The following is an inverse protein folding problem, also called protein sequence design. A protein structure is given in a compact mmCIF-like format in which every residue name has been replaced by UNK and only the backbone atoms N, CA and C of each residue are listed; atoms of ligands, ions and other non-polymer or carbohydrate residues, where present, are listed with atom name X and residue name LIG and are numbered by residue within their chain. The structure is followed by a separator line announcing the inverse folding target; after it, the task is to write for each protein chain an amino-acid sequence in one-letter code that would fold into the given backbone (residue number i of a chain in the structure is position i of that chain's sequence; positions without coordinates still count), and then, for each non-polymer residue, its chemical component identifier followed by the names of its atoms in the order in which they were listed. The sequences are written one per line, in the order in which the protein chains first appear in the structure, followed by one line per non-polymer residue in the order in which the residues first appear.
data_IF_424063522329
#
_entry.id   IF_424063522329
#
_cell.length_a   1.000
_cell.length_b   1.000
_cell.length_c   1.000
_cell.angle_alpha   90.00
_cell.angle_beta   90.00
_cell.angle_gamma   90.00
#
_symmetry.space_group_name_H-M   'P 1'
#
loop_
_entity.id
_entity.type
_entity.pdbx_description
1 polymer ?
#
# COMPACT_ATOMS: atom_id res chain seq x y z
N UNK A 1 -0.08 7.14 34.33
CA UNK A 1 -0.71 7.64 35.64
C UNK A 1 0.52 7.25 36.53
N UNK A 2 1.16 7.84 37.67
CA UNK A 2 2.25 7.39 38.53
C UNK A 2 1.63 8.00 40.05
N UNK A 3 2.75 6.85 40.88
CA UNK A 3 2.14 7.42 42.30
C UNK A 3 2.50 8.66 42.59
N UNK A 4 3.44 9.45 41.85
CA UNK A 4 3.20 10.87 42.22
C UNK A 4 1.77 11.42 42.22
N UNK A 5 1.31 11.34 40.50
CA UNK A 5 -0.10 12.16 40.25
C UNK A 5 -1.63 11.47 41.39
N UNK A 6 -1.27 10.09 41.89
CA UNK A 6 -2.10 9.86 42.47
C UNK A 6 -1.92 10.75 43.96
N UNK A 7 -1.07 10.50 44.73
CA UNK A 7 -0.51 11.71 45.82
C UNK A 7 -1.22 13.38 45.60
N UNK A 8 -0.49 13.38 44.32
CA UNK A 8 -1.13 15.04 43.67
C UNK A 8 -2.70 15.22 43.94
N UNK A 9 -3.33 14.17 43.35
CA UNK A 9 -5.02 14.00 43.08
C UNK A 9 -5.45 14.16 44.72
N UNK A 10 -5.16 12.95 45.73
CA UNK A 10 -5.61 13.18 46.79
C UNK A 10 -5.40 13.98 48.30
N UNK A 11 -4.04 14.60 47.61
CA UNK A 11 -3.84 16.40 48.23
C UNK A 11 -4.86 17.64 47.98
N UNK A 12 -4.96 18.17 49.25
CA UNK A 12 -5.92 19.50 48.81
C UNK A 12 -5.02 20.65 48.22
N UNK A 13 -5.26 21.51 47.12
CA UNK A 13 -4.76 22.06 46.38
C UNK A 13 -4.96 23.26 46.90
N UNK A 14 -5.68 24.02 48.15
CA UNK A 14 -6.60 24.89 49.03
C UNK A 14 -6.81 24.72 50.02
N UNK A 15 -6.83 25.87 51.03
CA UNK A 15 -7.56 25.10 52.40
C UNK A 15 -9.38 24.88 51.90
N UNK A 16 -9.81 25.17 50.98
CA UNK A 16 -11.14 24.84 50.77
C UNK A 16 -11.94 23.73 50.15
N UNK A 17 -10.46 22.65 49.89
CA UNK A 17 -10.93 21.66 49.13
C UNK A 17 -11.25 20.60 50.26
N UNK A 18 -12.44 19.75 49.82
CA UNK A 18 -12.48 19.02 50.93
C UNK A 18 -12.43 17.70 50.19
N UNK A 19 -12.08 16.73 50.95
CA UNK A 19 -11.74 15.35 50.47
C UNK A 19 -12.26 14.51 49.49
N UNK A 20 -13.77 15.34 49.24
CA UNK A 20 -14.49 14.38 48.06
C UNK A 20 -14.12 15.19 46.95
N UNK A 21 -13.87 16.78 46.97
CA UNK A 21 -12.63 17.10 45.76
C UNK A 21 -11.95 16.37 45.29
N UNK A 22 -10.93 15.92 46.33
CA UNK A 22 -9.76 15.64 46.66
C UNK A 22 -9.98 14.04 45.48
N UNK A 23 -11.00 13.55 45.73
CA UNK A 23 -11.20 12.01 45.66
C UNK A 23 -12.11 12.26 44.11
N UNK A 24 -13.11 12.74 43.89
CA UNK A 24 -13.30 12.86 42.61
C UNK A 24 -12.02 13.58 41.41
N UNK A 25 -11.54 14.38 41.59
CA UNK A 25 -10.38 14.69 40.78
C UNK A 25 -9.48 13.27 40.55
N UNK A 26 -9.04 12.18 41.73
CA UNK A 26 -8.36 11.03 41.44
C UNK A 26 -9.17 10.49 40.50
N UNK A 27 -10.76 10.30 40.83
CA UNK A 27 -11.71 9.05 39.89
C UNK A 27 -11.61 9.87 38.37
N UNK A 28 -11.55 11.03 38.29
CA UNK A 28 -11.52 11.84 37.27
C UNK A 28 -10.13 11.41 36.50
N UNK A 29 -8.96 11.76 37.01
CA UNK A 29 -7.57 11.30 36.25
C UNK A 29 -7.48 9.76 36.30
N UNK A 30 -8.17 9.18 36.79
CA UNK A 30 -8.04 7.19 36.38
C UNK A 30 -8.98 7.03 35.63
N UNK A 31 -9.83 7.88 35.16
CA UNK A 31 -10.94 7.69 34.11
C UNK A 31 -10.44 8.30 32.76
N UNK A 32 -9.97 9.46 32.63
CA UNK A 32 -8.30 9.67 31.96
C UNK A 32 -7.92 8.91 30.99
N UNK A 33 -6.47 8.36 32.04
CA UNK A 33 -6.06 7.53 32.36
C UNK A 33 -6.14 6.23 31.19
N UNK A 34 -7.46 5.92 31.71
CA UNK A 34 -7.78 4.54 31.28
C UNK A 34 -8.08 4.78 29.78
N UNK A 35 -9.51 5.97 29.56
CA UNK A 35 -9.41 6.39 28.07
C UNK A 35 -8.12 6.45 27.02
N UNK A 36 -7.44 7.15 27.24
CA UNK A 36 -5.98 7.52 26.54
C UNK A 36 -5.44 5.79 26.88
N UNK A 37 -5.51 5.30 27.71
CA UNK A 37 -4.65 3.31 27.35
C UNK A 37 -4.81 3.21 26.28
N UNK A 38 -6.78 3.24 26.37
CA UNK A 38 -7.58 2.58 25.23
C UNK A 38 -7.86 2.92 24.00
N UNK A 39 -7.83 4.50 23.94
CA UNK A 39 -7.64 5.28 22.45
C UNK A 39 -5.86 5.15 22.02
N UNK A 40 -5.24 4.72 22.55
CA UNK A 40 -3.15 4.73 22.40
C UNK A 40 -3.64 2.76 21.50
N UNK A 41 -4.04 2.16 22.34
CA UNK A 41 -4.32 0.38 21.88
C UNK A 41 -5.14 0.48 20.04
N UNK A 42 -5.95 1.18 20.16
CA UNK A 42 -7.29 1.65 18.77
C UNK A 42 -6.15 2.01 17.95
N UNK A 43 -5.58 3.27 18.21
CA UNK A 43 -4.50 3.66 17.30
C UNK A 43 -3.61 3.14 16.72
N UNK A 44 -2.94 2.20 17.37
CA UNK A 44 -1.94 1.49 17.36
C UNK A 44 -2.11 -0.13 16.57
N UNK A 45 -3.27 -0.60 16.61
CA UNK A 45 -3.85 -1.32 16.07
C UNK A 45 -4.67 -0.85 14.55
N UNK A 46 -4.74 -0.13 14.54
CA UNK A 46 -5.41 0.50 13.22
C UNK A 46 -4.07 0.91 12.71
N UNK A 47 -3.02 2.06 12.66
CA UNK A 47 -1.47 1.93 11.87
C UNK A 47 -0.93 0.67 12.17
N UNK A 48 -1.13 -0.38 12.58
CA UNK A 48 -0.97 -1.64 11.97
C UNK A 48 -1.17 -2.20 11.00
N UNK A 49 -2.65 -2.29 10.44
CA UNK A 49 -4.08 -3.53 9.80
C UNK A 49 -3.18 -2.21 8.34
N UNK A 50 -3.04 -0.84 8.99
CA UNK A 50 -2.74 0.21 7.27
C UNK A 50 -1.76 -0.28 6.71
N UNK A 51 -0.63 -0.66 7.51
CA UNK A 51 0.64 -0.88 7.37
C UNK A 51 0.72 -2.34 6.79
N UNK A 52 0.25 -3.01 7.13
CA UNK A 52 -0.14 -4.19 6.80
C UNK A 52 -0.89 -4.46 5.29
N UNK A 53 -1.78 -3.52 5.22
CA UNK A 53 -2.66 -3.39 3.86
C UNK A 53 -1.56 -2.87 3.04
N UNK A 54 -0.91 -1.93 2.96
CA UNK A 54 -0.57 -1.37 2.46
C UNK A 54 1.35 -2.02 1.49
N UNK A 55 1.88 -2.43 2.39
CA UNK A 55 2.45 -4.00 2.00
C UNK A 55 2.16 -4.96 0.81
N UNK A 56 0.89 -5.37 1.55
CA UNK A 56 0.25 -6.54 0.93
C UNK A 56 -0.26 -5.90 -0.63
N UNK A 57 -0.89 -4.65 -0.69
CA UNK A 57 -0.97 -3.92 -2.14
C UNK A 57 0.50 -3.67 -2.69
N UNK A 58 1.73 -3.11 -2.10
CA UNK A 58 3.00 -2.91 -3.41
C UNK A 58 3.17 -4.34 -3.30
N UNK A 59 3.19 -6.12 -2.96
CA UNK A 59 3.45 -7.32 -3.44
C UNK A 59 2.82 -7.28 -4.39
N UNK A 60 1.50 -6.97 -4.37
CA UNK A 60 0.81 -6.90 -5.67
C UNK A 60 1.02 -6.50 -6.71
N UNK A 61 1.24 -5.49 -6.95
CA UNK A 61 1.41 -4.30 -7.43
C UNK A 61 3.27 -4.84 -8.39
N UNK A 62 4.60 -5.27 -7.54
CA UNK A 62 5.44 -5.61 -8.01
C UNK A 62 5.36 -7.02 -8.46
N UNK A 63 4.50 -8.00 -7.90
CA UNK A 63 3.89 -9.33 -8.99
C UNK A 63 3.66 -9.33 -10.19
N UNK A 64 2.66 -8.28 -10.52
CA UNK A 64 2.07 -7.94 -11.60
C UNK A 64 2.98 -7.53 -12.55
N UNK A 65 3.57 -6.27 -11.92
CA UNK A 65 4.97 -5.76 -12.55
C UNK A 65 5.36 -6.97 -13.80
N UNK A 66 6.19 -7.27 -12.36
CA UNK A 66 6.94 -8.76 -13.20
C UNK A 66 6.19 -9.96 -14.19
N UNK A 67 5.49 -9.93 -14.23
CA UNK A 67 4.22 -10.97 -15.11
C UNK A 67 4.07 -10.06 -16.48
N UNK A 68 3.88 -9.28 -16.18
CA UNK A 68 4.07 -7.81 -17.67
C UNK A 68 5.45 -7.82 -18.76
N UNK A 69 6.68 -7.83 -17.61
CA UNK A 69 7.66 -7.72 -18.25
C UNK A 69 7.87 -9.06 -18.97
N UNK A 70 7.51 -10.14 -18.33
CA UNK A 70 8.06 -11.90 -18.86
C UNK A 70 7.26 -12.31 -19.89
N UNK A 71 5.89 -11.16 -20.00
CA UNK A 71 5.17 -11.63 -21.66
C UNK A 71 5.57 -10.66 -22.68
N UNK A 72 6.61 -9.59 -22.49
CA UNK A 72 6.63 -9.01 -24.09
C UNK A 72 7.95 -9.21 -25.05
N UNK A 73 8.83 -10.47 -24.16
CA UNK A 73 10.19 -11.12 -24.83
C UNK A 73 9.35 -12.14 -25.66
N UNK A 74 8.36 -12.70 -26.05
CA UNK A 74 7.87 -13.07 -27.14
C UNK A 74 7.46 -13.15 -28.20
N UNK A 75 7.30 -11.76 -28.64
CA UNK A 75 6.40 -10.92 -30.00
C UNK A 75 7.21 -10.36 -31.03
N UNK A 76 9.00 -10.70 -30.84
CA UNK A 76 9.81 -9.86 -31.41
C UNK A 76 10.85 -11.05 -32.46
N UNK A 77 10.50 -12.48 -32.47
CA UNK A 77 11.17 -13.36 -33.16
C UNK A 77 10.89 -13.88 -34.07
N UNK A 78 9.41 -13.11 -34.84
CA UNK A 78 9.00 -14.06 -35.94
C UNK A 78 9.06 -12.84 -37.34
N UNK A 79 9.41 -11.73 -37.30
CA UNK A 79 9.86 -11.10 -38.53
C UNK A 79 11.40 -10.70 -39.35
N UNK A 80 11.86 -11.91 -39.27
CA UNK A 80 13.43 -11.81 -39.72
C UNK A 80 13.97 -13.13 -40.92
N UNK A 81 12.71 -13.64 -41.52
CA UNK A 81 12.97 -14.58 -42.51
C UNK A 81 12.17 -14.78 -43.80
N UNK A 82 12.11 -13.75 -44.02
CA UNK A 82 11.77 -13.27 -45.45
C UNK A 82 12.32 -12.48 -46.84
N UNK A 83 13.95 -12.49 -46.55
CA UNK A 83 14.52 -12.30 -47.80
C UNK A 83 15.24 -12.93 -48.20
N UNK A 84 15.40 -13.60 -49.26
CA UNK A 84 16.01 -14.20 -50.28
C UNK A 84 15.46 -15.24 -50.94
N UNK A 85 15.17 -15.56 -51.84
CA UNK A 85 15.01 -16.63 -52.99
C UNK A 85 14.09 -16.15 -54.24
N UNK A 86 14.56 -15.13 -54.71
CA UNK A 86 14.35 -15.15 -56.41
C UNK A 86 15.35 -14.66 -57.14
N UNK A 87 16.22 -15.24 -57.64
CA UNK A 87 17.51 -15.10 -58.43
C UNK A 87 17.53 -15.66 -59.25
N UNK A 88 17.02 -16.52 -60.33
CA UNK A 88 16.67 -17.66 -61.36
C UNK A 88 16.25 -17.08 -62.04
N UNK A 89 16.87 -16.67 -63.81
CA UNK A 89 16.74 -15.95 -64.81
C UNK A 89 15.45 -17.34 -65.91
N UNK A 90 14.91 -16.97 -66.27
CA UNK A 90 14.19 -17.35 -67.60
C UNK A 90 13.36 -16.48 -68.71
N UNK A 91 14.27 -15.72 -69.48
CA UNK A 91 14.16 -15.24 -70.71
C UNK A 91 12.92 -15.79 -71.43
N UNK A 92 12.30 -14.70 -71.66
CA UNK A 92 11.84 -14.53 -73.61
C UNK A 92 11.04 -15.57 -73.56
N UNK A 93 9.72 -14.78 -74.43
CA UNK A 93 9.44 -13.74 -75.76
C UNK A 93 7.75 -13.69 -75.81
N UNK A 94 7.89 -12.41 -76.52
CA UNK A 94 6.74 -11.70 -77.24
C UNK A 94 5.13 -12.52 -77.30
N UNK A 95 4.36 -11.23 -77.39
CA UNK A 95 3.98 -10.17 -77.80
C UNK A 95 2.86 -10.42 -78.81
N UNK A 96 1.72 -9.65 -78.91
CA UNK A 96 0.19 -9.00 -79.88
C UNK A 96 -0.72 -9.70 -79.36
N UNK A 97 -2.29 -8.71 -79.30
CA UNK A 97 -2.73 -9.00 -80.43
C UNK A 97 -4.44 -9.31 -79.74
N UNK A 98 -5.45 -7.83 -79.35
CA UNK A 98 -6.26 -7.63 -80.18
C UNK A 98 -7.63 -8.14 -80.02
N UNK A 99 -8.52 -8.50 -79.34
CA UNK A 99 -9.84 -7.93 -79.95
C UNK A 99 -11.02 -8.93 -80.81
N UNK A 100 -11.65 -10.19 -80.10
CA UNK A 100 -13.25 -10.03 -81.35
C UNK A 100 -14.10 -10.09 -80.16
#
# INVERSE_FOLDING_TARGET
MTPADVAENLMPKSDYDKEETCFNRLIGALKAAMEESIKKAEEEARAKAEKEEKEKQQSIKEEKDKEQSAKQDKDDETLAKEVKENGLAAKQVQENGVIH
#
